data_IF_441124749628
#
_entry.id   IF_441124749628
#
_cell.length_a   1.000
_cell.length_b   1.000
_cell.length_c   1.000
_cell.angle_alpha   90.00
_cell.angle_beta   90.00
_cell.angle_gamma   90.00
#
_symmetry.space_group_name_H-M   'P 1'
#
loop_
_entity.id
_entity.type
_entity.pdbx_description
1 polymer ?
#
# COMPACT_ATOMS: atom_id res chain seq x y z
N UNK A 1 44.34 46.44 -2.03
CA UNK A 1 44.08 45.86 -0.75
C UNK A 1 42.95 44.81 -0.30
N UNK A 2 43.68 43.85 -0.20
CA UNK A 2 42.52 42.75 -0.32
C UNK A 2 42.08 42.08 1.48
N UNK A 3 40.52 42.73 0.87
CA UNK A 3 40.17 42.16 2.33
C UNK A 3 39.78 40.92 2.75
N UNK A 4 40.73 40.39 3.63
CA UNK A 4 40.72 38.69 3.47
C UNK A 4 39.22 38.66 4.75
N UNK A 5 37.62 38.12 3.78
CA UNK A 5 36.90 38.09 4.71
C UNK A 5 37.00 36.70 5.17
N UNK A 6 37.82 36.94 6.76
CA UNK A 6 38.10 35.85 7.82
C UNK A 6 36.74 35.30 8.27
N UNK A 7 35.67 34.60 7.72
CA UNK A 7 34.47 33.73 8.59
C UNK A 7 35.33 33.27 9.75
N UNK A 8 34.75 34.02 11.03
CA UNK A 8 34.99 33.40 12.01
C UNK A 8 34.56 31.82 12.52
N UNK A 9 36.06 31.19 12.69
CA UNK A 9 35.37 29.51 12.99
C UNK A 9 34.13 29.02 13.66
N UNK A 10 33.97 29.84 14.45
CA UNK A 10 32.67 29.79 15.15
C UNK A 10 31.86 29.55 14.80
N UNK A 11 31.56 30.69 13.63
CA UNK A 11 30.32 30.70 12.66
C UNK A 11 30.49 29.45 12.02
N UNK A 12 31.10 29.04 11.45
CA UNK A 12 31.28 27.72 10.60
C UNK A 12 31.19 26.67 11.16
N UNK A 13 30.99 26.11 12.84
CA UNK A 13 30.86 25.19 13.73
C UNK A 13 29.06 25.69 13.81
N UNK A 14 28.72 26.55 14.10
CA UNK A 14 27.62 26.87 14.88
C UNK A 14 26.34 26.11 13.46
N UNK A 15 27.09 26.45 12.15
CA UNK A 15 26.04 26.33 10.92
C UNK A 15 25.84 25.15 10.72
N UNK A 16 27.18 24.29 11.22
CA UNK A 16 27.21 22.92 10.71
C UNK A 16 26.61 22.27 11.53
N UNK A 17 26.59 22.41 13.07
CA UNK A 17 25.55 21.67 13.93
C UNK A 17 24.10 21.88 13.73
N UNK A 18 24.05 23.57 13.30
CA UNK A 18 22.23 23.75 12.78
C UNK A 18 21.99 23.04 11.64
N UNK A 19 22.28 22.72 10.66
CA UNK A 19 22.30 21.80 9.24
C UNK A 19 21.52 20.72 10.10
N UNK A 20 22.69 20.04 11.09
CA UNK A 20 22.82 18.36 11.87
C UNK A 20 21.18 18.84 12.32
N UNK A 21 20.91 19.36 12.91
CA UNK A 21 19.51 19.68 13.90
C UNK A 21 18.48 19.86 12.96
N UNK A 22 18.73 20.51 12.04
CA UNK A 22 17.39 20.13 11.07
C UNK A 22 17.38 19.02 10.07
N UNK A 23 18.56 19.06 10.01
CA UNK A 23 18.21 17.35 9.09
C UNK A 23 17.74 16.38 10.27
N UNK A 24 17.69 15.76 11.79
CA UNK A 24 17.50 15.66 12.73
C UNK A 24 15.82 15.45 12.39
N UNK A 25 15.33 16.59 12.51
CA UNK A 25 14.33 17.26 13.06
C UNK A 25 13.48 16.87 11.79
N UNK A 26 13.69 16.88 10.42
CA UNK A 26 12.95 16.66 9.54
C UNK A 26 12.95 15.33 9.10
N UNK A 27 13.86 14.32 9.45
CA UNK A 27 13.60 13.07 9.47
C UNK A 27 12.66 12.71 10.14
N UNK A 28 12.66 13.33 11.85
CA UNK A 28 11.28 12.52 12.74
C UNK A 28 10.39 12.78 12.87
N UNK A 29 9.99 13.90 12.38
CA UNK A 29 8.73 14.51 12.13
C UNK A 29 8.56 15.00 10.75
N UNK A 30 9.04 14.99 9.66
CA UNK A 30 8.79 14.66 8.34
C UNK A 30 8.64 13.12 7.56
N UNK A 31 10.06 12.90 7.48
CA UNK A 31 10.19 11.86 6.43
C UNK A 31 9.83 10.23 7.57
N UNK A 32 10.09 10.18 8.77
CA UNK A 32 9.32 9.12 9.43
C UNK A 32 7.79 8.91 9.35
N UNK A 33 7.15 10.26 9.80
CA UNK A 33 6.23 10.32 9.86
C UNK A 33 4.64 9.74 8.61
N UNK A 34 5.52 10.32 7.86
CA UNK A 34 5.08 10.25 6.04
C UNK A 34 5.10 8.76 5.58
N UNK A 35 6.72 8.15 5.78
CA UNK A 35 6.69 6.70 5.62
C UNK A 35 5.91 6.16 6.49
N UNK A 36 5.44 6.41 7.85
CA UNK A 36 4.09 5.34 8.47
C UNK A 36 3.33 5.41 7.87
N UNK A 37 2.60 6.65 7.29
CA UNK A 37 1.08 6.98 6.53
C UNK A 37 1.63 6.29 4.98
N UNK A 38 2.20 5.98 4.43
CA UNK A 38 2.08 5.64 2.91
C UNK A 38 1.73 3.82 2.90
N UNK A 39 2.58 3.35 4.51
CA UNK A 39 3.15 1.75 4.72
C UNK A 39 1.52 1.45 4.94
N UNK A 40 0.95 2.20 5.89
CA UNK A 40 -0.87 1.61 6.06
C UNK A 40 -1.49 1.88 4.88
N UNK A 41 -1.22 2.95 3.92
CA UNK A 41 -2.06 3.16 2.43
C UNK A 41 -1.57 1.68 1.55
N UNK A 42 -0.49 1.20 1.74
CA UNK A 42 0.28 -0.15 0.99
C UNK A 42 -0.38 -1.28 1.71
N UNK A 43 -0.18 -1.25 2.99
CA UNK A 43 -1.15 -2.64 3.74
C UNK A 43 -2.80 -2.28 3.23
N UNK A 44 -3.48 -1.38 3.08
CA UNK A 44 -4.85 -1.34 2.73
C UNK A 44 -4.81 -2.01 1.22
N UNK A 45 -4.19 -1.62 0.18
CA UNK A 45 -4.19 -1.82 -0.66
C UNK A 45 -3.95 -3.31 -0.88
N UNK A 46 -3.10 -3.69 -0.49
CA UNK A 46 -2.84 -5.09 -0.21
C UNK A 46 -4.41 -5.95 0.30
N UNK A 47 -4.44 -5.48 1.45
CA UNK A 47 -5.79 -5.64 2.23
C UNK A 47 -6.80 -6.06 1.38
N UNK A 48 -7.01 -4.96 0.07
CA UNK A 48 -8.13 -4.76 -0.71
C UNK A 48 -7.69 -5.72 -1.87
N UNK A 49 -6.42 -6.27 -2.18
CA UNK A 49 -6.13 -7.27 -3.36
C UNK A 49 -6.87 -8.85 -2.82
N UNK A 50 -6.42 -8.90 -1.36
CA UNK A 50 -7.09 -10.42 -0.79
C UNK A 50 -8.26 -10.22 -1.08
N UNK A 51 -9.05 -9.14 -0.35
CA UNK A 51 -10.71 -8.98 -0.93
C UNK A 51 -11.13 -9.03 -2.52
N UNK A 52 -10.49 -8.68 -2.94
CA UNK A 52 -10.65 -9.14 -4.70
C UNK A 52 -10.55 -10.69 -4.64
N UNK A 53 -9.53 -10.87 -4.36
CA UNK A 53 -9.48 -12.63 -4.38
C UNK A 53 -10.68 -13.16 -4.01
N UNK A 54 -11.22 -13.02 -2.65
CA UNK A 54 -11.75 -13.91 -2.09
C UNK A 54 -13.12 -13.54 -2.44
N UNK A 55 -13.80 -12.87 -3.09
CA UNK A 55 -14.88 -12.18 -3.92
C UNK A 55 -15.00 -12.92 -5.59
N UNK A 56 -14.16 -13.08 -5.91
CA UNK A 56 -13.53 -13.73 -6.86
C UNK A 56 -14.20 -15.34 -7.12
N UNK A 57 -13.13 -16.06 -5.90
CA UNK A 57 -13.64 -17.24 -5.48
C UNK A 57 -15.23 -17.32 -5.06
N UNK A 58 -15.59 -16.52 -5.00
CA UNK A 58 -17.08 -16.37 -4.18
C UNK A 58 -18.00 -16.18 -5.61
N UNK A 59 -17.44 -15.76 -6.64
CA UNK A 59 -18.42 -15.98 -7.62
C UNK A 59 -17.74 -16.70 -8.60
N UNK A 60 -16.77 -17.41 -8.44
CA UNK A 60 -16.35 -18.77 -9.03
C UNK A 60 -17.65 -20.27 -8.63
N UNK A 61 -17.16 -20.12 -7.12
CA UNK A 61 -18.26 -20.85 -6.64
C UNK A 61 -19.48 -20.65 -6.74
N UNK A 62 -20.12 -19.93 -6.79
CA UNK A 62 -21.55 -19.20 -7.26
C UNK A 62 -21.47 -19.98 -8.89
N UNK A 63 -21.36 -19.32 -9.57
CA UNK A 63 -20.67 -20.37 -11.52
C UNK A 63 -20.92 -22.17 -11.34
N UNK A 64 -19.67 -22.37 -10.66
CA UNK A 64 -19.99 -23.58 -10.50
C UNK A 64 -21.36 -24.61 -9.48
N UNK A 65 -22.08 -23.78 -8.58
CA UNK A 65 -23.36 -24.33 -8.19
C UNK A 65 -24.36 -23.97 -9.09
N UNK A 66 -24.26 -22.70 -10.00
CA UNK A 66 -25.26 -22.82 -11.07
C UNK A 66 -25.48 -23.75 -12.10
N UNK A 67 -24.30 -24.59 -12.03
CA UNK A 67 -24.14 -25.32 -13.39
C UNK A 67 -24.34 -26.82 -13.04
N UNK A 68 -23.92 -26.99 -11.44
CA UNK A 68 -24.19 -28.24 -11.17
C UNK A 68 -26.35 -28.47 -10.63
N UNK A 69 -26.64 -26.62 -10.88
CA UNK A 69 -27.99 -27.09 -10.80
C UNK A 69 -28.83 -27.41 -12.32
N UNK A 70 -28.47 -26.60 -13.21
CA UNK A 70 -28.44 -26.78 -14.34
C UNK A 70 -28.50 -28.39 -14.75
N UNK A 71 -27.24 -28.92 -14.71
CA UNK A 71 -26.74 -30.58 -14.91
C UNK A 71 -27.86 -31.57 -14.29
N UNK A 72 -27.91 -31.11 -12.80
CA UNK A 72 -29.42 -31.64 -12.18
C UNK A 72 -30.37 -31.88 -12.42
N UNK A 73 -31.01 -30.35 -12.89
CA UNK A 73 -32.33 -30.53 -13.76
C UNK A 73 -32.43 -30.79 -15.26
N UNK A 74 -30.84 -30.61 -16.17
CA UNK A 74 -31.23 -31.56 -17.19
C UNK A 74 -31.40 -32.85 -16.73
N UNK A 75 -30.76 -33.49 -16.34
CA UNK A 75 -30.63 -34.88 -16.04
C UNK A 75 -31.91 -35.58 -15.62
N UNK A 76 -32.60 -35.30 -14.49
CA UNK A 76 -33.77 -34.77 -14.36
C UNK A 76 -34.81 -35.13 -15.24
N UNK A 77 -35.03 -33.97 -15.90
CA UNK A 77 -35.82 -33.91 -17.13
C UNK A 77 -35.60 -35.25 -18.34
N UNK A 78 -34.37 -35.42 -18.60
CA UNK A 78 -33.47 -36.18 -19.55
C UNK A 78 -34.23 -37.74 -19.30
N UNK A 79 -33.82 -38.16 -17.98
CA UNK A 79 -33.95 -39.61 -17.20
C UNK A 79 -35.60 -39.22 -16.87
N UNK A 80 -36.44 -38.15 -17.91
CA UNK A 80 -38.09 -38.39 -17.07
C UNK A 80 -38.26 -38.71 -15.32
N UNK A 81 -37.33 -39.09 -14.90
CA UNK A 81 -37.18 -39.12 -13.59
C UNK A 81 -37.38 -38.17 -12.25
N UNK A 82 -38.06 -37.26 -11.12
CA UNK A 82 -37.74 -36.55 -10.60
C UNK A 82 -36.67 -37.10 -9.42
N UNK A 83 -36.09 -35.71 -9.52
CA UNK A 83 -34.71 -35.43 -8.48
C UNK A 83 -35.19 -36.22 -6.97
N UNK A 84 -33.80 -37.13 -6.72
CA UNK A 84 -34.21 -37.43 -5.09
C UNK A 84 -34.77 -36.55 -4.28
N UNK A 85 -35.56 -36.57 -3.20
CA UNK A 85 -35.77 -35.87 -2.22
C UNK A 85 -34.74 -34.92 -1.52
N UNK A 86 -33.71 -35.86 -1.21
CA UNK A 86 -32.57 -35.46 -0.56
C UNK A 86 -31.80 -35.07 -1.09
N UNK A 87 -31.53 -34.97 -2.37
CA UNK A 87 -30.10 -34.21 -2.95
C UNK A 87 -30.99 -32.79 -3.34
N UNK A 88 -32.16 -32.73 -3.69
CA UNK A 88 -33.16 -31.57 -3.89
C UNK A 88 -32.90 -30.57 -2.82
N UNK A 89 -33.19 -31.18 -1.30
CA UNK A 89 -33.42 -30.33 -0.08
C UNK A 89 -32.07 -29.87 0.29
N UNK A 90 -30.80 -30.38 -0.11
CA UNK A 90 -29.53 -30.00 0.23
C UNK A 90 -28.92 -29.11 -0.72
N UNK A 91 -29.52 -29.30 -2.35
CA UNK A 91 -29.12 -28.14 -3.36
C UNK A 91 -29.91 -26.78 -2.98
N UNK A 92 -31.34 -27.19 -2.40
CA UNK A 92 -32.22 -25.71 -2.10
C UNK A 92 -31.46 -24.74 -0.47
N UNK A 93 -30.93 -25.89 0.09
CA UNK A 93 -30.44 -25.35 1.11
C UNK A 93 -29.01 -24.60 1.20
N UNK A 94 -28.02 -25.07 0.22
CA UNK A 94 -26.80 -24.55 -0.27
C UNK A 94 -27.51 -23.27 -0.85
N UNK A 95 -28.04 -23.42 -2.03
CA UNK A 95 -28.16 -22.08 -2.73
C UNK A 95 -29.05 -21.17 -1.75
N UNK A 96 -29.75 -21.19 -0.88
CA UNK A 96 -30.34 -20.64 0.01
C UNK A 96 -29.78 -19.65 0.92
N UNK A 97 -28.32 -20.08 1.13
CA UNK A 97 -27.31 -20.12 2.01
C UNK A 97 -26.44 -19.00 1.17
N UNK A 98 -26.77 -19.11 -0.37
CA UNK A 98 -25.25 -18.45 -0.99
C UNK A 98 -26.43 -17.21 -1.82
N UNK A 99 -27.81 -17.25 -1.54
CA UNK A 99 -28.54 -16.63 -2.54
C UNK A 99 -28.85 -15.44 -1.24
N UNK A 100 -28.79 -15.70 0.06
CA UNK A 100 -29.59 -14.73 0.96
C UNK A 100 -31.05 -14.85 1.27
N UNK A 101 -31.50 -16.12 0.68
CA UNK A 101 -32.97 -15.70 0.33
C UNK A 101 -33.46 -17.41 0.30
N UNK A 102 -34.62 -17.67 0.77
CA UNK A 102 -35.00 -19.04 0.79
C UNK A 102 -35.47 -19.47 -0.68
N UNK A 103 -34.92 -20.06 -1.16
CA UNK A 103 -35.21 -21.27 -2.64
C UNK A 103 -36.56 -21.90 -2.47
N UNK A 104 -37.73 -21.12 -2.96
CA UNK A 104 -39.05 -21.62 -2.60
C UNK A 104 -39.63 -23.65 -3.52
N UNK A 105 -38.72 -23.53 -4.64
CA UNK A 105 -38.75 -24.39 -5.25
C UNK A 105 -37.31 -24.61 -6.52
N UNK A 106 -36.87 -25.92 -6.87
CA UNK A 106 -36.19 -26.53 -7.95
C UNK A 106 -37.04 -27.01 -9.08
N UNK A 107 -37.12 -26.00 -10.25
CA UNK A 107 -37.82 -26.71 -10.83
C UNK A 107 -37.83 -26.27 -12.09
N UNK A 108 -37.61 -26.83 -13.58
CA UNK A 108 -37.71 -25.79 -14.81
C UNK A 108 -38.31 -24.47 -14.83
N UNK A 109 -39.82 -24.47 -14.20
CA UNK A 109 -40.74 -23.16 -14.13
C UNK A 109 -39.87 -21.97 -13.58
N UNK A 110 -39.68 -22.43 -12.29
CA UNK A 110 -38.42 -21.65 -11.43
C UNK A 110 -37.33 -21.27 -11.71
N UNK A 111 -36.49 -22.15 -12.76
CA UNK A 111 -35.24 -21.96 -13.43
C UNK A 111 -34.69 -20.18 -13.55
N UNK A 112 -35.67 -19.53 -14.59
CA UNK A 112 -35.34 -18.09 -14.98
C UNK A 112 -35.36 -17.40 -13.98
N UNK A 113 -36.12 -17.64 -12.55
CA UNK A 113 -36.06 -16.25 -11.71
C UNK A 113 -34.96 -16.83 -10.48
N UNK A 114 -34.69 -18.59 -10.62
CA UNK A 114 -33.75 -19.02 -9.99
C UNK A 114 -32.08 -18.35 -10.42
N UNK A 115 -31.99 -18.13 -11.57
CA UNK A 115 -30.93 -17.85 -12.42
C UNK A 115 -30.94 -15.89 -12.63
N UNK A 116 -32.14 -15.47 -12.38
CA UNK A 116 -31.86 -13.98 -12.16
C UNK A 116 -31.37 -13.84 -10.74
N UNK A 117 -31.51 -14.52 -9.88
CA UNK A 117 -31.04 -13.86 -8.13
C UNK A 117 -29.82 -14.45 -8.29
N UNK A 118 -29.45 -15.06 -8.93
CA UNK A 118 -28.05 -15.85 -8.95
C UNK A 118 -26.91 -14.52 -9.53
N UNK A 119 -27.22 -14.19 -11.09
CA UNK A 119 -26.96 -13.10 -11.80
C UNK A 119 -27.15 -11.60 -10.78
N UNK A 120 -28.01 -11.41 -10.14
CA UNK A 120 -27.93 -10.28 -9.19
C UNK A 120 -26.57 -10.64 -8.35
N UNK A 121 -26.53 -11.64 -7.65
CA UNK A 121 -25.54 -11.83 -6.51
C UNK A 121 -24.20 -11.67 -7.53
N UNK A 122 -23.83 -12.32 -8.28
CA UNK A 122 -22.61 -12.14 -8.70
C UNK A 122 -22.69 -10.96 -8.99
N UNK A 123 -23.55 -9.72 -9.50
CA UNK A 123 -23.36 -8.73 -10.43
C UNK A 123 -22.76 -7.97 -9.07
N UNK A 124 -23.32 -7.80 -7.83
CA UNK A 124 -23.27 -7.18 -7.02
C UNK A 124 -21.79 -7.70 -6.08
N UNK A 125 -21.39 -8.32 -6.78
CA UNK A 125 -19.84 -9.09 -6.16
C UNK A 125 -18.87 -8.61 -7.08
N UNK A 126 -19.43 -8.55 -8.12
CA UNK A 126 -18.38 -8.06 -9.21
C UNK A 126 -18.35 -6.60 -8.90
N UNK A 127 -19.51 -5.68 -8.70
CA UNK A 127 -19.75 -4.41 -8.53
C UNK A 127 -18.71 -4.23 -7.28
N UNK A 128 -18.70 -5.21 -5.94
CA UNK A 128 -17.65 -4.89 -5.02
C UNK A 128 -16.11 -5.26 -5.67
N UNK A 129 -15.81 -5.76 -6.22
CA UNK A 129 -14.59 -5.95 -6.77
C UNK A 129 -14.26 -4.55 -7.51
N UNK A 130 -14.64 -4.07 -8.87
CA UNK A 130 -14.67 -2.82 -9.53
C UNK A 130 -14.38 -1.95 -8.08
N UNK A 131 -15.31 -1.40 -7.21
CA UNK A 131 -15.33 -0.63 -6.14
C UNK A 131 -13.72 -0.79 -5.66
N UNK A 132 -13.42 -2.15 -4.92
CA UNK A 132 -11.88 -2.39 -4.60
C UNK A 132 -10.75 -2.02 -5.07
N UNK A 133 -11.49 -2.28 -6.08
CA UNK A 133 -10.13 -1.64 -7.45
C UNK A 133 -9.64 -0.40 -7.90
N UNK A 134 -10.86 0.35 -8.25
CA UNK A 134 -11.15 1.68 -8.37
C UNK A 134 -10.02 2.28 -6.99
N UNK A 135 -10.45 2.09 -5.33
CA UNK A 135 -9.94 2.59 -4.61
C UNK A 135 -8.47 2.03 -4.20
N UNK A 136 -7.98 1.10 -4.95
CA UNK A 136 -6.58 0.90 -4.98
C UNK A 136 -5.64 1.42 -5.85
N UNK A 137 -6.55 1.91 -7.19
CA UNK A 137 -5.77 2.94 -7.78
C UNK A 137 -5.86 4.23 -7.46
N UNK A 138 -6.82 4.76 -6.20
CA UNK A 138 -6.49 5.93 -5.65
C UNK A 138 -5.60 5.78 -4.81
N UNK A 139 -5.42 4.61 -4.09
CA UNK A 139 -4.72 4.40 -3.22
C UNK A 139 -2.53 4.75 -3.91
N UNK A 140 -2.76 4.06 -4.47
CA UNK A 140 -1.62 3.83 -5.62
C UNK A 140 -0.97 5.32 -5.79
N UNK A 141 -2.30 6.09 -6.68
CA UNK A 141 -1.77 7.25 -6.96
C UNK A 141 -1.48 8.15 -6.10
N UNK A 142 -1.92 8.01 -4.96
CA UNK A 142 -1.92 8.78 -3.59
C UNK A 142 -0.14 8.92 -2.83
N UNK A 143 -0.31 7.32 -2.88
CA UNK A 143 1.46 7.23 -2.15
C UNK A 143 2.23 7.04 -3.34
N UNK A 144 2.45 6.93 -4.31
CA UNK A 144 3.37 6.68 -5.33
C UNK A 144 4.12 8.31 -5.15
N UNK A 145 3.14 9.23 -5.53
CA UNK A 145 3.57 11.03 -5.11
C UNK A 145 3.65 11.24 -4.18
N UNK A 146 3.71 10.64 -3.03
CA UNK A 146 4.42 10.95 -1.71
C UNK A 146 5.52 9.90 -1.64
N UNK A 147 5.02 8.92 -2.16
CA UNK A 147 6.75 8.25 -1.68
C UNK A 147 7.79 9.22 -2.72
N UNK A 148 7.64 9.73 -3.74
CA UNK A 148 8.41 10.81 -4.34
C UNK A 148 9.07 12.03 -3.48
N UNK A 149 8.10 12.62 -2.81
CA UNK A 149 8.60 13.67 -2.17
C UNK A 149 9.34 13.21 -0.79
N UNK A 150 8.99 12.37 -0.56
CA UNK A 150 9.54 11.90 1.07
C UNK A 150 10.92 11.39 0.30
N UNK A 151 11.07 10.83 -1.08
CA UNK A 151 12.47 10.46 -1.57
C UNK A 151 13.36 11.40 -1.61
N UNK A 152 12.75 12.72 -2.19
CA UNK A 152 13.66 14.22 -2.03
C UNK A 152 14.13 14.74 -0.81
N UNK A 153 12.74 14.37 0.04
CA UNK A 153 13.22 15.28 1.73
C UNK A 153 14.14 14.15 2.01
N UNK A 154 14.63 12.74 2.18
CA UNK A 154 15.35 12.35 2.58
C UNK A 154 16.66 12.25 2.00
N UNK A 155 16.91 12.74 0.48
CA UNK A 155 17.99 13.39 0.09
C UNK A 155 18.75 14.48 0.75
N UNK A 156 17.47 15.73 0.93
CA UNK A 156 18.20 16.77 1.33
C UNK A 156 18.17 16.61 2.44
N UNK A 157 17.82 15.98 3.44
CA UNK A 157 18.28 15.52 5.19
C UNK A 157 19.44 15.04 4.78
N UNK A 158 19.83 14.08 4.44
CA UNK A 158 21.12 13.54 4.04
C UNK A 158 22.30 14.18 3.81
N UNK A 159 22.31 15.29 2.55
CA UNK A 159 22.77 16.49 2.05
C UNK A 159 22.85 16.98 3.09
N UNK A 160 22.30 17.78 4.05
CA UNK A 160 22.34 18.76 5.23
C UNK A 160 23.24 18.23 6.48
N UNK A 161 22.87 16.95 6.59
CA UNK A 161 24.07 16.00 7.64
C UNK A 161 25.71 16.23 6.72
N UNK A 162 25.67 16.11 5.93
CA UNK A 162 27.16 15.72 5.15
C UNK A 162 27.65 16.93 5.18
N UNK A 163 27.15 17.93 4.64
CA UNK A 163 27.79 19.31 4.62
C UNK A 163 27.72 19.83 6.22
N UNK A 164 26.92 19.95 7.23
CA UNK A 164 27.19 20.10 8.37
C UNK A 164 28.08 19.30 8.90
N UNK A 165 28.39 18.05 8.95
CA UNK A 165 29.55 17.30 9.46
C UNK A 165 30.82 17.90 8.87
N UNK A 166 30.67 17.90 7.45
CA UNK A 166 32.05 18.94 6.71
C UNK A 166 32.25 19.99 7.02
N UNK A 167 31.99 21.13 7.71
CA UNK A 167 31.43 22.35 8.39
C UNK A 167 32.65 22.18 9.81
N UNK A 168 31.95 21.47 10.12
CA UNK A 168 32.20 21.14 11.64
C UNK A 168 33.49 20.62 11.54
N UNK A 169 33.98 19.78 10.92
CA UNK A 169 35.34 19.06 10.49
C UNK A 169 36.72 19.91 9.75
N UNK A 170 35.91 20.61 9.29
CA UNK A 170 36.31 21.68 8.64
C UNK A 170 37.22 22.39 9.40
N UNK A 171 36.84 23.20 10.61
CA UNK A 171 37.06 23.46 11.46
C UNK A 171 38.91 23.43 12.37
N UNK A 172 38.50 21.58 12.12
CA UNK A 172 39.50 21.09 13.02
C UNK A 172 40.44 20.53 12.14
N UNK A 173 40.74 20.69 10.94
CA UNK A 173 41.71 20.78 9.71
C UNK A 173 42.53 22.12 9.54
N UNK A 174 41.98 23.74 10.07
CA UNK A 174 41.96 24.56 9.80
C UNK A 174 42.99 25.10 11.06
N UNK A 175 42.51 24.70 12.09
CA UNK A 175 43.38 24.54 13.85
C UNK A 175 44.86 23.91 13.75
N UNK A 176 44.84 22.49 12.88
CA UNK A 176 46.09 22.06 12.17
C UNK A 176 46.69 22.67 11.94
N UNK A 177 46.44 23.65 10.82
CA UNK A 177 47.70 24.32 9.82
C UNK A 177 48.01 25.66 10.62
N UNK A 178 46.64 25.79 11.83
CA UNK A 178 47.83 27.13 12.44
C UNK A 178 49.16 26.78 12.95
N UNK A 179 48.75 25.75 13.74
CA UNK A 179 49.76 25.11 15.00
C UNK A 179 50.88 24.92 14.70
N UNK A 180 50.50 24.22 13.36
CA UNK A 180 52.04 23.73 12.17
C UNK A 180 52.27 24.84 11.91
N UNK A 181 52.34 25.90 11.47
CA UNK A 181 52.88 26.96 10.54
C UNK A 181 53.48 27.86 11.86
N UNK A 182 52.84 27.57 13.42
CA UNK A 182 53.30 28.44 14.86
C UNK A 182 54.19 27.49 14.52
N UNK A 183 54.39 26.16 14.90
CA UNK A 183 55.57 25.41 15.37
C UNK A 183 57.26 25.46 14.12
N UNK A 184 56.59 25.61 12.87
CA UNK A 184 57.80 25.58 12.01
C UNK A 184 58.58 26.98 12.18
N UNK A 185 57.81 27.61 12.81
CA UNK A 185 58.54 29.24 13.59
C UNK A 185 59.65 29.54 14.07
N UNK A 186 59.63 28.00 14.96
CA UNK A 186 60.24 28.67 16.59
C UNK A 186 61.39 27.35 16.08
N UNK A 187 61.12 26.76 15.18
CA UNK A 187 62.51 25.37 14.61
C UNK A 187 63.55 26.16 13.86
N UNK A 188 63.74 27.34 13.68
CA UNK A 188 64.23 28.19 12.47
C UNK A 188 65.08 29.27 13.04
N UNK A 189 65.01 29.03 14.48
CA UNK A 189 65.96 30.12 15.38
C UNK A 189 66.64 29.66 15.98
#
# INVERSE_FOLDING_TARGET
MKMAWRIPTWVLVGIGLLLNIVSAVMTNFYIDDSTRQINSQIQQQASNDKLITLIWQQVETVERKKEHVLELLANSEYMSKPLIPEIKNQVVKDLSYWLGEDVASLSITALPNLMGKINNVQFEQREKINQLYLDNLELIDSYTSEMEYISQLRSLALFLQVIGLGLVLSRDLSRRDYDKKYRDRFVDK
#
